data_IF_749596471838
#
_entry.id   IF_749596471838
#
_cell.length_a   1.000
_cell.length_b   1.000
_cell.length_c   1.000
_cell.angle_alpha   90.00
_cell.angle_beta   90.00
_cell.angle_gamma   90.00
#
_symmetry.space_group_name_H-M   'P 1'
#
loop_
_entity.id
_entity.type
_entity.pdbx_description
1 polymer ?
#
# COMPACT_ATOMS: atom_id res chain seq x y z
N UNK A 1 -5.56 -24.69 -27.60
CA UNK A 1 -5.59 -23.95 -28.16
C UNK A 1 -3.73 -24.06 -29.33
N UNK A 2 -2.82 -23.74 -28.32
CA UNK A 2 -1.60 -23.51 -29.43
C UNK A 2 -1.61 -25.04 -30.08
N UNK A 3 -1.85 -26.09 -29.46
CA UNK A 3 -1.71 -27.42 -29.69
C UNK A 3 -2.09 -27.94 -31.35
N UNK A 4 -3.31 -27.27 -31.12
CA UNK A 4 -4.07 -27.48 -32.49
C UNK A 4 -3.60 -26.71 -33.99
N UNK A 5 -3.13 -26.10 -33.58
CA UNK A 5 -2.57 -24.69 -34.72
C UNK A 5 -1.30 -25.39 -35.06
N UNK A 6 -0.54 -25.79 -34.12
CA UNK A 6 1.13 -26.36 -34.02
C UNK A 6 0.49 -28.13 -35.09
N UNK A 7 -0.12 -28.59 -34.92
CA UNK A 7 -0.86 -29.77 -35.66
C UNK A 7 -0.94 -28.98 -37.02
N UNK A 8 -1.84 -28.37 -37.28
CA UNK A 8 -2.70 -27.56 -38.17
C UNK A 8 -1.39 -27.21 -39.13
N UNK A 9 -0.58 -26.31 -38.87
CA UNK A 9 0.45 -25.78 -39.30
C UNK A 9 1.23 -27.00 -39.92
N UNK A 10 1.87 -27.97 -39.07
CA UNK A 10 3.21 -28.99 -39.10
C UNK A 10 2.38 -30.21 -40.27
N UNK A 11 1.23 -30.37 -40.31
CA UNK A 11 0.47 -30.84 -41.24
C UNK A 11 0.70 -30.48 -42.54
N UNK A 12 0.17 -29.09 -42.72
CA UNK A 12 0.26 -29.03 -43.98
C UNK A 12 1.69 -28.43 -44.07
N UNK A 13 2.60 -27.91 -43.67
CA UNK A 13 3.72 -28.12 -44.06
C UNK A 13 4.55 -28.77 -44.76
N UNK A 14 4.56 -29.69 -43.73
CA UNK A 14 5.22 -31.24 -43.93
C UNK A 14 4.79 -31.56 -45.39
N UNK A 15 3.53 -32.20 -45.99
CA UNK A 15 2.88 -32.12 -46.79
C UNK A 15 2.89 -31.61 -47.94
N UNK A 16 3.17 -30.43 -47.80
CA UNK A 16 3.67 -29.25 -48.97
C UNK A 16 5.06 -29.66 -49.22
N UNK A 17 6.54 -30.02 -48.41
CA UNK A 17 7.06 -30.18 -49.06
C UNK A 17 7.74 -31.34 -49.50
N UNK A 18 7.15 -32.69 -49.12
CA UNK A 18 7.71 -33.99 -49.14
C UNK A 18 6.62 -34.44 -49.41
N UNK A 19 5.36 -34.08 -49.88
CA UNK A 19 4.79 -35.02 -51.19
C UNK A 19 4.13 -36.16 -50.30
N UNK A 20 3.40 -36.92 -50.58
CA UNK A 20 3.23 -38.40 -50.51
C UNK A 20 4.33 -38.79 -49.92
N UNK A 21 4.17 -39.76 -48.42
CA UNK A 21 5.17 -40.57 -47.93
C UNK A 21 5.01 -41.92 -47.77
N UNK A 22 5.38 -42.76 -47.68
CA UNK A 22 4.90 -43.90 -46.40
C UNK A 22 4.47 -44.05 -45.14
N UNK A 23 3.68 -44.61 -44.58
CA UNK A 23 3.59 -43.96 -43.55
C UNK A 23 4.96 -44.80 -42.49
N UNK A 24 5.11 -43.92 -41.39
CA UNK A 24 6.48 -44.24 -41.08
C UNK A 24 6.10 -43.41 -39.56
N UNK A 25 6.33 -43.88 -38.05
CA UNK A 25 6.43 -43.56 -37.02
C UNK A 25 7.29 -42.31 -36.91
N UNK A 26 8.05 -42.03 -37.47
CA UNK A 26 8.81 -40.59 -37.50
C UNK A 26 8.37 -39.55 -37.61
N UNK A 27 7.45 -39.44 -38.24
CA UNK A 27 6.49 -38.50 -39.02
C UNK A 27 6.08 -37.68 -38.20
N UNK A 28 5.14 -38.27 -37.05
CA UNK A 28 4.23 -37.16 -36.31
C UNK A 28 5.37 -36.88 -35.73
N UNK A 29 6.73 -36.97 -35.35
CA UNK A 29 7.99 -36.54 -34.06
C UNK A 29 7.97 -35.40 -34.96
N UNK A 30 8.81 -35.68 -36.53
CA UNK A 30 9.25 -34.17 -37.47
C UNK A 30 8.44 -33.18 -37.46
N UNK A 31 6.90 -33.60 -37.51
CA UNK A 31 5.88 -32.38 -37.77
C UNK A 31 5.76 -31.75 -36.62
N UNK A 32 5.39 -32.14 -35.44
CA UNK A 32 5.36 -31.77 -34.34
C UNK A 32 6.65 -30.71 -34.11
N UNK A 33 8.11 -31.09 -34.04
CA UNK A 33 9.33 -30.83 -33.79
C UNK A 33 9.29 -29.42 -34.55
N UNK A 34 9.03 -29.53 -36.19
CA UNK A 34 9.62 -28.74 -37.02
C UNK A 34 8.29 -27.53 -36.73
N UNK A 35 6.99 -27.90 -36.33
CA UNK A 35 6.31 -26.22 -35.90
C UNK A 35 6.36 -25.68 -34.74
N UNK A 36 7.26 -26.90 -33.97
CA UNK A 36 7.54 -26.03 -32.49
C UNK A 36 8.70 -25.40 -32.36
N UNK A 37 9.90 -25.76 -32.93
CA UNK A 37 10.90 -24.62 -32.49
C UNK A 37 10.41 -23.76 -33.42
N UNK A 38 9.41 -23.23 -34.56
CA UNK A 38 9.46 -22.57 -35.33
C UNK A 38 8.93 -21.46 -34.47
N UNK A 39 7.98 -21.57 -33.08
CA UNK A 39 7.43 -20.47 -32.55
C UNK A 39 8.04 -19.91 -31.34
N UNK A 40 9.77 -20.15 -31.38
CA UNK A 40 10.61 -19.84 -30.68
C UNK A 40 11.96 -19.07 -31.33
N UNK A 41 11.01 -18.96 -32.78
CA UNK A 41 12.00 -18.24 -33.88
C UNK A 41 13.15 -18.79 -34.44
N UNK A 42 13.30 -20.17 -34.13
CA UNK A 42 13.99 -20.94 -35.32
C UNK A 42 14.07 -20.64 -36.42
N UNK A 43 14.69 -20.18 -37.34
CA UNK A 43 14.27 -20.06 -38.90
C UNK A 43 14.85 -21.12 -40.00
N UNK A 44 15.14 -22.62 -39.55
CA UNK A 44 15.41 -23.82 -40.02
C UNK A 44 14.79 -23.64 -40.94
N UNK A 45 12.86 -23.71 -40.57
CA UNK A 45 12.32 -23.78 -42.14
C UNK A 45 12.27 -22.74 -43.55
N UNK A 46 13.05 -21.34 -43.35
CA UNK A 46 13.75 -20.66 -44.20
C UNK A 46 14.44 -21.41 -45.34
N UNK A 47 15.69 -22.14 -44.44
CA UNK A 47 16.48 -23.02 -45.40
C UNK A 47 15.89 -24.34 -46.50
N UNK A 48 14.71 -25.02 -45.50
CA UNK A 48 13.51 -25.67 -46.38
C UNK A 48 13.07 -25.39 -47.49
N UNK A 49 12.58 -24.05 -47.11
CA UNK A 49 11.48 -23.44 -48.32
C UNK A 49 12.52 -23.00 -49.58
N UNK A 50 14.00 -22.03 -49.16
CA UNK A 50 15.32 -21.74 -49.97
C UNK A 50 14.84 -22.69 -51.04
N UNK A 51 14.94 -24.42 -50.41
CA UNK A 51 15.22 -25.79 -51.22
C UNK A 51 14.08 -25.87 -52.41
N UNK A 52 13.07 -25.66 -51.85
CA UNK A 52 12.08 -25.57 -52.54
C UNK A 52 11.44 -24.68 -53.21
N UNK A 53 11.83 -23.93 -53.56
CA UNK A 53 11.35 -22.37 -54.32
C UNK A 53 10.55 -22.76 -55.80
N UNK A 54 10.89 -23.93 -56.30
CA UNK A 54 10.22 -24.39 -57.49
C UNK A 54 9.51 -24.50 -57.82
N UNK A 55 8.98 -25.45 -56.69
CA UNK A 55 7.15 -25.34 -56.37
C UNK A 55 6.31 -25.17 -56.08
N UNK A 56 6.67 -25.10 -54.51
CA UNK A 56 5.73 -24.27 -53.39
C UNK A 56 6.11 -23.45 -52.57
N UNK A 57 7.28 -22.42 -53.00
CA UNK A 57 8.03 -21.72 -52.12
C UNK A 57 7.25 -20.88 -51.67
N UNK A 58 6.19 -20.02 -52.24
CA UNK A 58 5.57 -18.67 -52.23
C UNK A 58 4.63 -19.27 -51.03
N UNK A 59 3.63 -20.46 -51.28
CA UNK A 59 2.96 -20.92 -50.51
C UNK A 59 3.32 -21.28 -48.90
N UNK A 60 4.40 -21.88 -49.06
CA UNK A 60 5.02 -22.24 -47.80
C UNK A 60 5.38 -20.96 -47.32
N UNK A 61 5.96 -19.85 -47.74
CA UNK A 61 6.55 -18.45 -46.88
C UNK A 61 5.26 -18.01 -46.59
N UNK A 62 3.99 -18.00 -47.18
CA UNK A 62 2.63 -17.51 -46.80
C UNK A 62 2.29 -17.93 -46.09
N UNK A 63 2.33 -19.28 -45.97
CA UNK A 63 1.85 -19.88 -44.57
C UNK A 63 2.91 -19.99 -43.08
N UNK A 64 4.02 -19.78 -43.25
CA UNK A 64 5.02 -19.88 -42.55
C UNK A 64 4.14 -17.95 -41.75
N UNK A 65 4.40 -17.20 -42.69
CA UNK A 65 4.25 -15.61 -42.23
C UNK A 65 2.85 -15.95 -41.36
N UNK A 66 1.93 -15.74 -41.44
CA UNK A 66 0.51 -16.29 -41.26
C UNK A 66 0.76 -17.41 -40.02
N UNK A 67 1.31 -17.86 -39.78
CA UNK A 67 2.32 -18.91 -38.43
C UNK A 67 2.30 -18.09 -37.71
N UNK A 68 3.68 -17.39 -37.61
CA UNK A 68 4.40 -16.94 -37.51
C UNK A 68 3.68 -15.45 -36.42
N UNK A 69 2.50 -14.92 -37.35
CA UNK A 69 1.77 -13.52 -37.01
C UNK A 69 0.82 -14.68 -35.77
N UNK A 70 -0.12 -15.28 -36.11
CA UNK A 70 -0.51 -15.85 -34.98
C UNK A 70 -0.23 -16.33 -33.97
N UNK A 71 1.01 -17.17 -34.04
CA UNK A 71 1.99 -17.43 -32.80
C UNK A 71 2.52 -16.57 -31.90
N UNK A 72 3.02 -15.65 -31.92
CA UNK A 72 3.93 -14.59 -31.67
C UNK A 72 2.89 -13.47 -31.84
N UNK A 73 1.88 -12.67 -32.41
CA UNK A 73 0.99 -11.45 -32.15
C UNK A 73 -0.22 -11.81 -31.27
N UNK A 74 -0.69 -13.15 -31.42
CA UNK A 74 -2.05 -13.20 -30.92
C UNK A 74 -1.85 -14.34 -29.39
N UNK A 75 -0.92 -15.18 -29.75
CA UNK A 75 -0.58 -15.76 -28.44
C UNK A 75 0.07 -15.25 -27.40
N UNK A 76 1.26 -14.31 -27.56
CA UNK A 76 1.54 -13.79 -26.23
C UNK A 76 0.94 -12.70 -25.75
N UNK A 77 0.37 -11.81 -26.31
CA UNK A 77 -0.56 -10.61 -26.36
C UNK A 77 -1.53 -11.29 -25.81
N UNK A 78 -2.53 -12.23 -26.01
CA UNK A 78 -3.40 -12.96 -25.04
C UNK A 78 -2.64 -13.46 -23.77
N UNK A 79 -1.61 -14.59 -23.76
CA UNK A 79 -1.02 -14.90 -22.81
C UNK A 79 -0.70 -13.74 -21.86
N UNK A 80 -0.08 -13.04 -22.39
CA UNK A 80 0.04 -11.93 -21.34
C UNK A 80 -0.75 -11.22 -20.31
N UNK A 81 -2.12 -10.73 -21.44
CA UNK A 81 -2.93 -10.42 -20.82
C UNK A 81 -4.19 -11.31 -19.94
N UNK A 82 -4.24 -12.64 -20.09
CA UNK A 82 -4.27 -13.54 -19.62
C UNK A 82 -4.04 -14.03 -18.29
N UNK A 83 -2.83 -14.29 -18.25
CA UNK A 83 -1.68 -13.84 -17.06
C UNK A 83 -1.77 -12.77 -15.91
N UNK A 84 -1.98 -11.74 -16.50
CA UNK A 84 -1.77 -10.20 -15.90
C UNK A 84 -3.33 -10.53 -15.36
N UNK A 85 -4.51 -10.69 -15.68
CA UNK A 85 -6.03 -10.78 -15.18
C UNK A 85 -5.83 -11.67 -14.09
N UNK A 86 -5.10 -13.21 -14.20
CA UNK A 86 -5.16 -14.45 -13.46
C UNK A 86 -4.00 -13.84 -12.40
N UNK A 87 -3.16 -13.15 -12.10
CA UNK A 87 -2.28 -12.53 -11.23
C UNK A 87 -3.29 -11.31 -10.42
N UNK A 88 -4.04 -10.39 -10.92
CA UNK A 88 -4.65 -9.68 -10.45
C UNK A 88 -5.94 -10.26 -9.63
N UNK A 89 -6.41 -11.62 -9.78
CA UNK A 89 -7.20 -12.39 -9.02
C UNK A 89 -6.18 -13.41 -8.19
N UNK A 90 -5.24 -13.54 -8.19
CA UNK A 90 -4.59 -14.53 -7.15
C UNK A 90 -3.80 -13.55 -6.25
N UNK A 91 -3.79 -12.52 -6.75
CA UNK A 91 -2.53 -11.83 -6.07
C UNK A 91 -3.35 -10.87 -4.73
N UNK A 92 -4.89 -10.75 -4.79
CA UNK A 92 -6.04 -10.46 -4.06
C UNK A 92 -6.00 -11.00 -2.41
N UNK A 93 -5.13 -12.20 -2.50
CA UNK A 93 -5.13 -13.39 -0.99
C UNK A 93 -4.35 -14.25 -0.91
N UNK A 94 -2.77 -13.23 -1.98
CA UNK A 94 -1.44 -14.00 -1.78
C UNK A 94 -0.66 -14.34 -0.79
N UNK A 95 -1.00 -12.72 0.37
CA UNK A 95 -0.77 -12.71 1.25
C UNK A 95 -1.51 -13.86 2.82
N UNK A 96 -2.74 -13.70 2.69
CA UNK A 96 -3.09 -15.00 3.46
C UNK A 96 -3.32 -16.18 3.01
N UNK A 97 -2.75 -16.76 2.01
CA UNK A 97 -2.38 -18.19 1.50
C UNK A 97 -0.89 -18.27 1.98
N UNK A 98 -0.08 -17.37 1.83
CA UNK A 98 1.46 -17.18 2.08
C UNK A 98 1.41 -17.78 3.80
N UNK A 99 0.94 -16.32 4.78
CA UNK A 99 0.75 -16.87 5.97
C UNK A 99 -0.08 -18.12 6.41
N UNK A 100 -1.27 -18.64 5.91
CA UNK A 100 -1.74 -20.08 6.51
C UNK A 100 -0.58 -21.36 5.86
N UNK A 101 0.17 -21.15 4.62
CA UNK A 101 0.91 -22.12 4.09
C UNK A 101 2.33 -22.15 5.22
N UNK A 102 2.76 -20.54 5.42
CA UNK A 102 3.47 -20.50 6.89
C UNK A 102 3.35 -21.26 8.18
N UNK A 103 2.14 -20.79 8.46
CA UNK A 103 2.09 -21.85 9.51
C UNK A 103 1.80 -23.06 9.26
N UNK A 104 1.34 -24.03 8.83
CA UNK A 104 1.74 -25.20 8.19
C UNK A 104 2.93 -26.00 8.03
N UNK A 105 3.99 -25.02 7.22
CA UNK A 105 5.41 -25.17 7.19
C UNK A 105 5.94 -25.18 8.51
N UNK A 106 5.78 -24.30 9.42
CA UNK A 106 6.40 -23.87 10.88
C UNK A 106 5.94 -25.32 11.83
N UNK A 107 4.25 -25.92 11.66
CA UNK A 107 3.76 -26.63 12.01
C UNK A 107 4.59 -28.06 11.78
N UNK A 108 5.05 -27.99 10.49
CA UNK A 108 5.68 -29.30 10.03
C UNK A 108 7.00 -29.40 10.67
N UNK A 109 7.52 -28.39 10.67
CA UNK A 109 9.37 -28.49 11.40
C UNK A 109 9.37 -28.83 12.52
N UNK A 110 8.35 -28.35 13.05
CA UNK A 110 8.50 -28.43 15.01
C UNK A 110 8.18 -29.69 14.69
N UNK A 111 7.06 -30.49 14.41
CA UNK A 111 6.93 -31.86 14.46
C UNK A 111 8.30 -33.14 13.82
N UNK A 112 9.15 -32.35 13.11
CA UNK A 112 10.27 -33.16 12.43
C UNK A 112 11.19 -32.90 13.41
N UNK A 113 12.22 -34.00 13.36
CA UNK A 113 13.55 -33.89 14.07
C UNK A 113 14.50 -33.00 13.73
N UNK A 114 15.58 -32.40 14.17
CA UNK A 114 15.86 -31.05 13.65
C UNK A 114 17.19 -31.39 13.41
N UNK A 115 17.76 -32.90 12.86
CA UNK A 115 18.66 -33.28 11.70
C UNK A 115 18.46 -33.34 10.37
N UNK A 116 19.83 -32.77 9.74
CA UNK A 116 19.15 -32.27 8.24
C UNK A 116 19.49 -33.61 7.46
N UNK A 117 18.60 -33.92 6.53
CA UNK A 117 18.21 -35.17 5.65
C UNK A 117 19.60 -36.11 5.58
N UNK A 118 20.47 -36.07 5.90
CA UNK A 118 21.53 -37.56 5.77
C UNK A 118 21.73 -38.15 7.23
N UNK A 119 21.24 -37.46 8.18
CA UNK A 119 21.07 -37.58 10.08
C UNK A 119 19.84 -38.11 10.68
N UNK A 120 18.92 -37.93 9.91
CA UNK A 120 17.48 -38.37 10.25
C UNK A 120 17.38 -39.99 10.51
N UNK A 121 18.05 -40.64 9.71
CA UNK A 121 18.41 -41.97 10.14
C UNK A 121 18.63 -42.37 11.46
N UNK A 122 19.91 -41.38 12.34
CA UNK A 122 19.63 -41.60 13.06
C UNK A 122 19.21 -41.43 14.17
N UNK A 123 18.22 -40.46 14.67
CA UNK A 123 17.06 -40.12 15.13
C UNK A 123 15.91 -40.68 14.99
N UNK A 124 15.93 -41.57 14.16
CA UNK A 124 14.49 -42.49 13.77
C UNK A 124 15.27 -43.46 14.28
N UNK A 125 16.48 -44.17 14.35
CA UNK A 125 17.38 -45.66 15.21
C UNK A 125 17.08 -45.27 16.98
N UNK A 126 17.37 -43.75 16.88
CA UNK A 126 17.57 -43.93 18.59
C UNK A 126 16.05 -43.87 18.87
N UNK A 127 14.92 -43.10 18.62
CA UNK A 127 13.76 -42.99 18.83
C UNK A 127 13.14 -44.90 19.04
N UNK A 128 13.35 -45.70 18.22
CA UNK A 128 13.31 -46.83 18.05
C UNK A 128 13.85 -48.05 19.38
N UNK A 129 15.23 -47.78 19.35
CA UNK A 129 15.72 -47.75 20.69
C UNK A 129 15.42 -47.42 22.36
N UNK A 130 14.44 -46.55 22.27
CA UNK A 130 14.31 -46.01 23.14
C UNK A 130 12.71 -46.71 23.54
N UNK A 131 12.11 -46.99 22.24
CA UNK A 131 10.58 -47.55 22.37
C UNK A 131 10.80 -48.82 22.68
N UNK A 132 11.89 -49.65 22.00
CA UNK A 132 12.01 -51.14 22.59
C UNK A 132 12.44 -50.70 24.07
N UNK A 133 13.44 -49.93 24.58
CA UNK A 133 13.78 -50.06 26.10
C UNK A 133 12.69 -49.38 27.02
N UNK A 134 11.46 -49.07 26.62
CA UNK A 134 10.19 -48.73 27.18
C UNK A 134 9.61 -50.22 27.25
N UNK A 135 9.20 -50.95 26.42
CA UNK A 135 8.56 -52.13 26.35
C UNK A 135 9.30 -53.39 27.18
N UNK A 136 10.70 -53.52 26.91
CA UNK A 136 11.47 -54.42 28.15
C UNK A 136 11.75 -53.69 29.02
N UNK A 137 11.92 -52.58 29.29
CA UNK A 137 11.80 -52.02 31.11
C UNK A 137 10.87 -51.24 31.68
N UNK A 138 10.40 -51.77 32.54
CA UNK A 138 8.61 -51.16 32.96
C UNK A 138 8.77 -50.58 34.37
N UNK A 139 9.74 -49.18 34.07
CA UNK A 139 10.30 -48.75 34.74
C UNK A 139 9.51 -47.21 34.80
N UNK A 140 8.81 -47.01 35.67
CA UNK A 140 8.54 -45.46 35.92
C UNK A 140 9.59 -44.47 35.46
N UNK A 141 10.29 -44.80 36.17
CA UNK A 141 11.61 -43.82 35.97
C UNK A 141 12.07 -43.02 34.62
N UNK A 142 11.74 -44.41 33.81
CA UNK A 142 11.88 -44.42 32.32
C UNK A 142 10.98 -44.02 31.46
N UNK A 143 9.69 -44.26 31.74
CA UNK A 143 8.40 -43.68 31.52
C UNK A 143 8.88 -41.97 31.39
N UNK A 144 8.78 -41.44 32.80
CA UNK A 144 9.08 -40.15 32.61
C UNK A 144 9.79 -39.59 32.20
N UNK A 145 11.05 -40.11 31.31
CA UNK A 145 12.26 -39.72 30.50
C UNK A 145 11.78 -39.35 29.76
N UNK A 146 11.33 -40.07 28.48
CA UNK A 146 10.51 -40.47 27.58
C UNK A 146 9.45 -39.16 27.48
N UNK A 147 8.83 -38.85 28.45
CA UNK A 147 7.60 -38.19 28.30
C UNK A 147 8.10 -36.34 28.22
N UNK A 148 8.98 -36.38 28.79
CA UNK A 148 9.90 -35.15 29.09
C UNK A 148 10.15 -35.08 27.64
N UNK A 149 11.15 -35.99 26.85
CA UNK A 149 11.07 -35.96 25.63
C UNK A 149 10.65 -35.04 24.41
N UNK A 150 9.37 -36.14 24.74
CA UNK A 150 8.37 -35.80 23.84
C UNK A 150 7.56 -34.85 23.89
N UNK A 151 7.89 -34.19 25.43
CA UNK A 151 7.44 -33.03 25.33
C UNK A 151 8.13 -31.69 24.96
N UNK A 152 9.43 -31.60 24.71
CA UNK A 152 10.44 -30.83 24.33
C UNK A 152 10.43 -30.56 22.61
N UNK A 153 9.88 -31.85 21.82
CA UNK A 153 9.43 -31.64 20.29
C UNK A 153 7.62 -31.26 20.32
N UNK A 154 6.70 -30.71 21.28
CA UNK A 154 5.42 -30.29 21.53
C UNK A 154 5.50 -28.67 21.30
N UNK A 155 5.16 -27.90 20.67
CA UNK A 155 4.83 -26.59 20.56
C UNK A 155 4.05 -26.14 22.02
N UNK A 156 3.45 -27.33 22.43
CA UNK A 156 2.65 -27.09 23.72
C UNK A 156 3.00 -26.07 24.64
N UNK A 157 2.56 -25.18 24.71
CA UNK A 157 2.70 -24.17 26.48
C UNK A 157 2.58 -24.75 27.41
N UNK A 158 3.00 -24.89 28.41
CA UNK A 158 2.62 -25.04 29.57
C UNK A 158 2.55 -23.80 30.84
N UNK A 159 1.21 -23.59 30.38
CA UNK A 159 0.65 -22.55 31.70
C UNK A 159 0.61 -22.90 32.74
N UNK A 160 1.03 -22.43 33.84
CA UNK A 160 0.54 -22.30 35.09
C UNK A 160 -0.47 -21.82 35.42
N UNK A 161 -1.82 -22.32 36.23
CA UNK A 161 -3.20 -22.08 36.65
C UNK A 161 -3.07 -20.64 36.91
N UNK A 162 -2.40 -19.37 37.46
CA UNK A 162 -2.31 -18.27 37.94
C UNK A 162 -2.15 -17.80 36.36
N UNK A 163 -1.31 -18.28 35.48
CA UNK A 163 -0.85 -17.21 34.28
C UNK A 163 -2.05 -17.72 33.19
N UNK A 164 -2.71 -18.83 33.32
CA UNK A 164 -3.83 -19.04 32.60
C UNK A 164 -5.31 -18.38 32.89
N UNK A 165 -5.68 -18.25 34.03
CA UNK A 165 -6.52 -17.59 34.75
C UNK A 165 -6.37 -15.49 34.21
N UNK A 166 -4.96 -15.33 34.31
CA UNK A 166 -4.42 -13.75 33.36
C UNK A 166 -4.97 -13.62 32.17
N UNK A 167 -4.23 -14.72 31.35
CA UNK A 167 -4.64 -14.41 30.09
C UNK A 167 -6.07 -14.82 29.46
N UNK A 168 -7.07 -15.85 30.46
CA UNK A 168 -8.08 -15.68 30.02
C UNK A 168 -9.24 -14.23 30.48
N UNK A 169 -8.84 -13.28 31.23
CA UNK A 169 -9.36 -12.30 31.83
C UNK A 169 -9.24 -11.25 30.87
N UNK A 170 -8.01 -11.28 30.27
CA UNK A 170 -7.27 -10.29 29.32
C UNK A 170 -7.94 -10.77 27.71
N UNK A 171 -8.29 -12.17 27.59
CA UNK A 171 -8.73 -12.08 26.68
C UNK A 171 -10.72 -12.13 26.28
N UNK A 172 -11.01 -11.93 27.35
CA UNK A 172 -12.35 -11.88 27.79
C UNK A 172 -12.86 -9.97 27.59
N UNK A 173 -11.74 -9.03 28.37
CA UNK A 173 -11.81 -7.86 28.43
C UNK A 173 -11.50 -7.34 26.83
N UNK A 174 -10.40 -7.71 26.26
CA UNK A 174 -10.09 -7.45 24.86
C UNK A 174 -11.22 -7.44 23.85
N UNK A 175 -12.05 -9.23 23.58
CA UNK A 175 -13.44 -9.51 23.08
C UNK A 175 -14.57 -8.66 23.27
N UNK A 176 -14.93 -7.71 24.34
CA UNK A 176 -15.80 -6.90 25.19
C UNK A 176 -15.53 -5.75 24.07
N UNK A 177 -14.23 -5.25 24.22
CA UNK A 177 -13.66 -4.02 23.51
C UNK A 177 -14.38 -4.04 22.21
N UNK A 178 -13.56 -5.16 21.48
CA UNK A 178 -13.87 -5.28 20.19
C UNK A 178 -15.14 -5.66 19.75
N UNK A 179 -16.17 -6.47 20.15
CA UNK A 179 -17.46 -6.58 19.93
C UNK A 179 -18.39 -5.45 20.00
N UNK A 180 -17.93 -4.57 21.24
CA UNK A 180 -18.76 -3.53 21.52
C UNK A 180 -18.44 -2.69 20.34
N UNK A 181 -17.09 -2.30 19.84
CA UNK A 181 -16.07 -1.76 18.76
C UNK A 181 -17.18 -1.59 17.21
N UNK A 182 -17.32 -3.16 17.42
CA UNK A 182 -17.89 -3.85 15.95
C UNK A 182 -19.49 -3.48 16.31
N UNK A 183 -19.89 -3.62 17.16
CA UNK A 183 -21.48 -3.22 17.24
C UNK A 183 -21.44 -1.85 16.57
N UNK A 184 -20.86 -0.86 17.40
CA UNK A 184 -21.11 0.37 17.20
C UNK A 184 -20.53 0.89 16.01
N UNK A 185 -19.93 0.01 15.39
CA UNK A 185 -19.35 0.91 13.52
C UNK A 185 -20.70 0.17 13.40
N UNK A 186 -21.58 -0.72 13.30
CA UNK A 186 -22.94 -1.22 12.15
C UNK A 186 -23.84 -0.84 12.78
N UNK A 187 -24.36 -0.23 14.22
CA UNK A 187 -25.20 1.32 14.10
C UNK A 187 -25.64 1.93 13.30
N UNK A 188 -24.68 2.37 12.17
CA UNK A 188 -25.28 2.99 11.58
C UNK A 188 -25.88 3.20 10.01
N UNK A 189 -25.49 1.56 9.52
CA UNK A 189 -25.98 0.81 8.67
C UNK A 189 -27.01 -0.20 8.27
N UNK A 190 -27.91 -0.52 9.48
CA UNK A 190 -29.00 -1.08 9.39
C UNK A 190 -30.40 -0.68 9.50
N UNK A 191 -30.56 0.93 10.07
CA UNK A 191 -31.57 1.48 10.65
C UNK A 191 -31.89 2.88 10.14
N UNK A 192 -33.11 2.58 9.25
CA UNK A 192 -34.01 3.89 8.90
C UNK A 192 -34.15 4.86 9.86
N UNK A 193 -33.48 5.87 9.85
CA UNK A 193 -34.01 7.04 10.84
C UNK A 193 -35.26 7.35 11.37
N UNK A 194 -34.89 6.78 12.85
CA UNK A 194 -36.34 6.78 13.67
C UNK A 194 -35.27 7.76 14.53
N UNK A 195 -36.40 8.99 14.35
CA UNK A 195 -35.91 10.29 15.07
C UNK A 195 -36.26 10.29 16.08
N UNK A 196 -35.62 10.03 17.08
CA UNK A 196 -35.28 10.00 18.44
C UNK A 196 -35.22 11.74 18.50
N UNK A 197 -36.08 12.39 19.03
CA UNK A 197 -36.55 13.50 19.40
C UNK A 197 -36.22 14.02 20.39
N UNK A 198 -34.78 13.95 20.66
CA UNK A 198 -34.36 14.93 22.15
C UNK A 198 -33.01 15.29 22.00
N UNK A 199 -32.78 16.02 20.59
CA UNK A 199 -31.45 16.81 21.12
C UNK A 199 -31.31 17.39 19.55
N UNK A 200 -32.76 17.91 18.91
CA UNK A 200 -32.35 19.38 17.82
C UNK A 200 -32.32 20.39 18.00
N UNK A 201 -31.25 20.96 19.42
CA UNK A 201 -30.71 22.41 18.33
C UNK A 201 -30.58 22.36 17.28
N UNK A 202 -31.17 22.80 16.16
CA UNK A 202 -30.80 23.07 14.83
C UNK A 202 -29.53 22.96 14.92
N UNK A 203 -29.06 22.41 13.95
CA UNK A 203 -27.52 23.18 13.68
C UNK A 203 -27.48 24.90 13.10
N UNK A 204 -28.62 25.32 12.37
CA UNK A 204 -28.62 26.75 11.99
C UNK A 204 -28.38 27.75 13.74
N UNK A 205 -29.21 27.16 14.92
CA UNK A 205 -29.25 27.53 16.07
C UNK A 205 -27.72 27.85 17.04
N UNK A 206 -26.73 27.01 16.85
CA UNK A 206 -25.43 26.95 17.21
C UNK A 206 -25.36 27.88 16.03
N UNK A 207 -24.79 27.69 14.84
CA UNK A 207 -24.08 28.33 14.18
C UNK A 207 -24.79 30.38 14.04
N UNK A 208 -25.57 29.90 14.18
CA UNK A 208 -26.50 31.76 14.91
C UNK A 208 -25.88 32.17 16.37
N UNK A 209 -25.90 31.17 17.36
CA UNK A 209 -25.55 31.80 18.41
C UNK A 209 -23.96 31.77 17.97
N UNK A 210 -22.79 31.06 17.72
CA UNK A 210 -21.43 31.24 17.23
C UNK A 210 -21.36 32.39 16.41
N UNK A 211 -21.79 33.04 15.49
CA UNK A 211 -22.21 33.84 14.76
C UNK A 211 -22.51 35.13 15.77
N UNK A 212 -23.51 35.31 16.28
CA UNK A 212 -23.57 36.56 17.08
C UNK A 212 -22.54 36.83 18.54
N UNK A 213 -21.44 35.74 18.46
CA UNK A 213 -20.44 36.04 19.71
C UNK A 213 -19.65 36.36 18.76
N UNK A 214 -19.28 35.75 17.43
CA UNK A 214 -18.12 36.81 16.47
C UNK A 214 -18.42 38.02 15.99
N UNK A 215 -19.88 38.50 16.38
CA UNK A 215 -20.22 39.95 15.99
C UNK A 215 -20.11 41.02 16.84
N UNK A 216 -20.41 40.29 18.10
CA UNK A 216 -19.74 40.93 19.27
C UNK A 216 -18.05 41.10 19.55
N UNK A 217 -17.56 39.76 19.02
CA UNK A 217 -15.92 40.21 19.09
C UNK A 217 -15.42 41.09 18.29
N UNK A 218 -15.96 41.23 16.67
CA UNK A 218 -15.75 42.40 16.28
C UNK A 218 -15.56 43.82 16.37
N UNK A 219 -17.03 43.78 17.24
CA UNK A 219 -17.60 45.02 17.38
C UNK A 219 -16.90 45.72 18.52
N UNK A 220 -16.30 44.57 19.21
CA UNK A 220 -15.67 45.27 20.50
C UNK A 220 -13.78 45.55 19.79
N UNK A 221 -13.22 44.95 18.81
CA UNK A 221 -11.91 45.29 18.61
C UNK A 221 -12.27 46.47 17.49
N UNK A 222 -13.17 46.86 16.93
CA UNK A 222 -13.63 47.97 16.04
C UNK A 222 -13.38 49.19 16.84
N UNK A 223 -14.27 49.34 18.10
CA UNK A 223 -13.85 49.94 19.21
C UNK A 223 -12.73 50.10 19.66
N UNK A 224 -11.93 49.26 20.45
CA UNK A 224 -10.53 49.29 20.42
C UNK A 224 -9.74 50.07 19.40
N UNK A 225 -10.18 49.59 18.41
CA UNK A 225 -9.04 50.05 17.27
C UNK A 225 -9.48 51.77 16.96
N UNK A 226 -11.00 52.19 16.96
CA UNK A 226 -11.34 53.66 16.90
C UNK A 226 -10.68 54.47 18.40
N UNK A 227 -10.56 53.57 19.61
CA UNK A 227 -9.99 54.19 20.41
C UNK A 227 -8.39 55.21 20.36
N UNK A 228 -7.64 53.64 19.97
CA UNK A 228 -6.46 53.91 19.70
C UNK A 228 -5.97 54.57 19.15
N UNK A 229 -6.89 54.98 17.45
CA UNK A 229 -6.87 55.98 16.54
C UNK A 229 -7.27 57.18 17.11
N UNK A 230 -7.74 57.60 18.22
CA UNK A 230 -8.14 58.61 18.68
C UNK A 230 -7.37 59.19 19.38
N UNK A 231 -6.35 58.02 20.39
CA UNK A 231 -5.33 58.87 21.28
C UNK A 231 -4.28 59.38 20.05
N UNK A 232 -4.31 58.48 18.74
CA UNK A 232 -3.29 58.92 18.42
C UNK A 232 -3.62 60.36 17.68
N UNK A 233 -4.78 60.72 17.36
CA UNK A 233 -5.11 61.78 16.72
C UNK A 233 -5.08 63.09 17.45
N UNK A 234 -5.31 63.18 19.32
CA UNK A 234 -4.93 63.73 20.02
C UNK A 234 -3.12 63.77 20.39
N UNK A 235 -2.52 63.07 20.14
CA UNK A 235 -1.41 63.01 20.30
C UNK A 235 -0.54 64.44 18.93
N UNK A 236 -1.08 63.53 17.58
CA UNK A 236 -1.21 64.49 16.64
C UNK A 236 -1.59 66.01 17.02
N UNK A 237 -2.32 66.59 17.95
CA UNK A 237 -2.63 67.76 17.67
C UNK A 237 -1.93 68.46 18.72
N UNK A 238 -1.82 67.67 20.19
CA UNK A 238 -0.37 68.22 20.74
C UNK A 238 0.58 68.54 20.03
N UNK A 239 1.33 67.66 19.36
CA UNK A 239 2.23 67.91 18.12
C UNK A 239 2.12 69.04 16.97
N UNK A 240 1.32 69.46 17.22
CA UNK A 240 0.47 70.30 15.83
C UNK A 240 0.72 71.63 16.74
N UNK A 241 0.35 71.92 17.96
CA UNK A 241 0.01 73.05 19.10
C UNK A 241 1.76 73.27 19.49
N UNK A 242 2.57 71.95 20.02
CA UNK A 242 4.34 72.36 20.34
C UNK A 242 4.41 73.20 18.80
N UNK A 243 4.48 72.49 17.61
CA UNK A 243 5.09 72.97 16.41
C UNK A 243 5.01 74.59 16.07
N UNK A 244 3.32 75.12 16.05
CA UNK A 244 2.83 76.40 16.40
C UNK A 244 3.15 77.13 17.59
N UNK A 245 3.19 76.23 18.90
CA UNK A 245 3.74 77.33 20.00
C UNK A 245 5.89 77.90 19.31
N UNK A 246 6.35 76.53 18.55
CA UNK A 246 7.82 77.12 18.44
C UNK A 246 7.88 77.88 17.78
N UNK A 247 6.71 77.93 16.10
CA UNK A 247 6.46 78.88 15.07
C UNK A 247 6.65 80.26 15.49
N UNK A 248 5.47 80.56 16.83
CA UNK A 248 5.21 81.49 17.29
C UNK A 248 6.55 82.65 18.11
N UNK A 249 7.26 81.58 18.78
CA UNK A 249 8.60 82.00 19.58
C UNK A 249 9.80 82.21 18.95
N UNK A 250 9.55 81.95 17.24
CA UNK A 250 10.88 82.71 16.41
C UNK A 250 11.04 82.06 15.25
N UNK A 251 10.83 82.39 14.15
CA UNK A 251 11.76 82.34 13.11
C UNK A 251 12.51 81.43 12.33
N UNK A 252 12.66 79.67 12.47
CA UNK A 252 13.40 78.77 12.02
C UNK A 252 11.71 77.81 11.84
N UNK A 253 11.73 77.89 10.15
CA UNK A 253 11.32 76.91 9.54
C UNK A 253 12.00 75.72 10.01
N UNK A 254 10.72 74.76 10.52
CA UNK A 254 10.97 73.43 10.70
C UNK A 254 10.00 72.80 9.33
N UNK A 255 10.40 72.02 8.58
CA UNK A 255 10.59 71.57 7.18
C UNK A 255 10.23 70.00 7.87
N UNK A 256 9.15 70.18 8.19
CA UNK A 256 8.53 68.18 8.62
C UNK A 256 7.67 67.11 6.86
N UNK A 257 7.82 66.26 6.93
CA UNK A 257 7.81 65.82 5.44
C UNK A 257 6.52 65.37 5.64
N UNK A 258 5.63 65.83 3.96
CA UNK A 258 4.29 65.63 3.90
C UNK A 258 3.74 64.41 4.21
N UNK A 259 2.72 64.69 5.26
CA UNK A 259 2.28 63.15 5.57
C UNK A 259 1.30 62.77 4.45
N UNK A 260 1.19 62.01 3.93
CA UNK A 260 0.82 61.29 2.57
C UNK A 260 -0.44 60.80 3.66
N UNK A 261 -1.98 61.37 3.84
CA UNK A 261 -3.25 60.76 3.78
C UNK A 261 -3.20 59.26 3.01
N UNK A 262 -3.04 58.26 4.13
CA UNK A 262 -3.57 57.05 3.59
C UNK A 262 -4.90 57.43 4.01
N UNK A 263 -5.66 57.95 3.24
CA UNK A 263 -7.26 57.89 3.11
C UNK A 263 -7.42 56.36 3.12
N UNK A 264 -7.92 56.17 3.70
CA UNK A 264 -8.85 54.47 3.94
C UNK A 264 -9.59 55.14 3.02
N UNK A 265 -9.84 54.75 1.88
CA UNK A 265 -11.13 55.00 1.26
C UNK A 265 -11.95 53.61 1.83
N UNK A 266 -12.90 53.85 2.24
CA UNK A 266 -14.39 52.85 2.49
C UNK A 266 -14.12 52.31 1.63
N UNK A 267 -13.55 50.71 1.13
CA UNK A 267 -13.86 50.36 0.14
C UNK A 267 -15.38 50.02 0.39
N UNK A 268 -16.59 50.27 -0.30
CA UNK A 268 -17.70 50.14 -0.63
C UNK A 268 -17.52 48.62 -1.81
N UNK A 269 -17.37 48.01 -0.52
CA UNK A 269 -18.17 46.54 -1.02
C UNK A 269 -18.72 46.33 -1.84
N UNK A 270 -17.93 45.97 -3.20
CA UNK A 270 -18.60 45.26 -4.22
C UNK A 270 -17.45 44.93 -5.66
N UNK A 271 -15.73 45.12 -5.15
CA UNK A 271 -15.36 44.58 -6.28
C UNK A 271 -14.08 43.61 -5.96
N UNK A 272 -13.82 43.32 -4.74
CA UNK A 272 -13.00 42.35 -4.73
C UNK A 272 -13.71 41.03 -4.38
N UNK A 273 -15.13 40.81 -4.20
CA UNK A 273 -15.32 39.23 -4.18
C UNK A 273 -16.07 39.13 -5.25
N UNK A 274 -15.49 39.81 -6.62
CA UNK A 274 -15.87 38.59 -7.64
C UNK A 274 -14.10 37.85 -8.17
N UNK A 275 -12.80 38.45 -8.17
CA UNK A 275 -11.97 38.18 -8.33
C UNK A 275 -11.59 36.80 -7.49
N UNK A 276 -11.99 36.46 -6.42
CA UNK A 276 -11.58 35.33 -5.59
C UNK A 276 -12.54 34.47 -6.21
N UNK A 277 -13.62 35.02 -6.47
CA UNK A 277 -14.37 33.56 -6.99
C UNK A 277 -14.08 32.63 -8.36
N UNK A 278 -13.91 33.84 -9.49
CA UNK A 278 -13.16 33.73 -10.88
C UNK A 278 -11.38 32.86 -10.70
N UNK A 279 -11.29 32.53 -9.34
CA UNK A 279 -9.58 31.65 -9.69
C UNK A 279 -9.70 31.21 -8.90
N UNK A 280 -10.74 30.22 -8.47
CA UNK A 280 -11.01 28.94 -7.80
C UNK A 280 -11.82 28.02 -9.19
N UNK A 281 -12.32 28.53 -10.20
CA UNK A 281 -12.95 27.68 -11.19
C UNK A 281 -11.68 27.12 -11.72
N UNK A 282 -10.85 27.90 -12.55
CA UNK A 282 -9.57 27.63 -13.33
C UNK A 282 -8.70 26.64 -12.87
N UNK A 283 -8.76 26.27 -11.43
CA UNK A 283 -7.99 25.17 -10.65
C UNK A 283 -8.38 24.08 -10.22
N UNK A 284 -9.86 23.66 -11.07
CA UNK A 284 -10.09 22.58 -11.01
C UNK A 284 -10.74 21.63 -12.12
N UNK A 285 -10.52 22.57 -13.29
CA UNK A 285 -10.61 21.79 -14.78
C UNK A 285 -8.87 21.91 -15.40
N UNK A 286 -7.89 21.25 -15.35
CA UNK A 286 -7.33 20.80 -16.06
C UNK A 286 -6.62 19.57 -15.32
N UNK A 287 -5.73 19.00 -16.76
CA UNK A 287 -5.86 17.25 -16.51
C UNK A 287 -4.50 17.02 -16.03
N UNK A 288 -4.33 15.64 -15.33
CA UNK A 288 -2.76 15.07 -15.12
C UNK A 288 -1.32 15.32 -15.78
N UNK A 289 -0.33 15.30 -15.55
CA UNK A 289 0.81 14.59 -16.52
C UNK A 289 2.15 15.00 -15.22
N UNK A 290 2.25 13.55 -15.19
CA UNK A 290 3.44 12.65 -15.00
C UNK A 290 5.10 13.48 -14.88
N UNK A 291 5.37 13.47 -13.74
CA UNK A 291 7.39 12.78 -13.54
C UNK A 291 7.91 12.66 -12.29
N UNK A 292 8.18 11.80 -12.49
CA UNK A 292 9.43 11.20 -11.99
C UNK A 292 9.75 11.42 -10.48
N UNK A 293 9.95 10.66 -9.19
CA UNK A 293 10.76 10.03 -8.16
C UNK A 293 12.83 9.36 -8.46
N UNK A 294 13.57 9.76 -8.01
CA UNK A 294 14.04 8.76 -7.96
C UNK A 294 14.31 8.59 -6.24
N UNK A 295 14.30 7.56 -5.51
CA UNK A 295 15.35 6.70 -4.90
C UNK A 295 16.13 7.31 -4.43
N UNK A 296 16.33 7.70 -2.90
CA UNK A 296 17.85 6.69 -2.28
C UNK A 296 17.03 6.65 -0.87
N UNK A 297 16.72 5.58 -0.50
CA UNK A 297 16.52 4.77 1.50
C UNK A 297 17.87 4.42 1.04
N UNK A 298 18.66 4.84 2.23
CA UNK A 298 19.82 4.19 3.21
C UNK A 298 19.81 4.70 4.45
N UNK A 299 19.77 3.46 5.13
CA UNK A 299 20.13 3.04 6.42
C UNK A 299 20.46 4.27 7.92
N UNK A 300 19.97 4.05 8.73
CA UNK A 300 20.36 3.57 9.88
C UNK A 300 21.06 5.06 10.99
N UNK A 301 20.29 4.95 11.96
CA UNK A 301 20.98 4.58 13.70
C UNK A 301 21.38 5.81 14.53
N UNK A 302 21.09 6.22 15.66
CA UNK A 302 21.65 6.66 16.92
C UNK A 302 22.30 7.94 16.90
N UNK A 303 21.58 8.42 17.91
CA UNK A 303 22.24 9.01 19.03
C UNK A 303 21.48 10.08 19.93
N UNK A 304 20.79 10.01 21.32
CA UNK A 304 21.18 9.84 22.68
C UNK A 304 21.38 11.69 23.68
N UNK A 305 20.68 11.78 24.07
CA UNK A 305 21.16 12.53 25.06
C UNK A 305 19.60 12.31 26.11
N UNK A 306 19.14 12.51 27.70
CA UNK A 306 20.88 12.94 28.65
C UNK A 306 20.61 12.58 29.91
N UNK A 307 22.37 12.71 30.37
CA UNK A 307 22.62 12.36 31.86
C UNK A 307 21.60 13.07 32.98
N UNK A 308 22.19 12.26 34.28
CA UNK A 308 21.64 12.91 35.48
C UNK A 308 22.28 12.00 36.19
N UNK A 309 23.24 12.60 36.76
CA UNK A 309 23.28 13.01 38.93
C UNK A 309 23.96 11.41 39.00
N UNK A 310 25.47 11.43 39.15
CA UNK A 310 26.50 10.70 40.26
C UNK A 310 26.60 10.53 41.51
N UNK A 311 26.49 9.59 42.05
CA UNK A 311 26.82 8.52 43.27
C UNK A 311 28.17 9.37 43.86
N UNK A 312 27.67 9.61 45.33
CA UNK A 312 29.40 9.71 46.05
C UNK A 312 29.08 8.75 47.10
N UNK A 313 29.93 7.52 47.09
CA UNK A 313 30.31 6.78 48.46
C UNK A 313 31.28 7.53 48.91
N UNK A 314 31.25 7.09 50.82
CA UNK A 314 31.83 7.49 51.13
C UNK A 314 31.90 6.94 53.00
N UNK A 315 32.92 6.06 53.42
CA UNK A 315 33.17 5.16 54.96
C UNK A 315 31.96 4.49 55.47
#
# INVERSE_FOLDING_TARGET
MLTVFILGFGVCFHSLIYGTKVLSWHIPRDIINLAYWQMFGELSLLQLIDKNYHANGYALFILLVIYMTIVSVLLINLLIAMLSYIFDRLHTNTDQIWKFQRYELICEYLSRPSLPPPLILLSHVWRLVLYILLKCYRSECFKRMYDQHLRRTTYKIICNEKFASVIEKAEDALIDDDYYNYSKRREPASEEHEIDEEAIHSPEEVILKRMQILESQVQVIRDQVKATRDEQNQMLNYLDCIMEGIKSMGGIGVRMPRRRNVEVDNPSDETLHRDYYLREEDRQNSPSDVARVPTTVHSNERASTASHGRVHLGT
#
